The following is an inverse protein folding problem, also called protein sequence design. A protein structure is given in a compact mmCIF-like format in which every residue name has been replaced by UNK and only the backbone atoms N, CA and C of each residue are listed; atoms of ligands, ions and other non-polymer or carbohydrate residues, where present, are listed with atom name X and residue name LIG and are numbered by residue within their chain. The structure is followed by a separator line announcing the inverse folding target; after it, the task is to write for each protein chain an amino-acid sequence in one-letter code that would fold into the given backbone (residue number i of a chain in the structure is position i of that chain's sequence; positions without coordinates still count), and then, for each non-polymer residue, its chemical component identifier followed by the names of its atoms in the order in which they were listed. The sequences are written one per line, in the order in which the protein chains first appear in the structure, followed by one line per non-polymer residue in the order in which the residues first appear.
data_IF_602074608373
#
_entry.id   IF_602074608373
#
_cell.length_a   1.000
_cell.length_b   1.000
_cell.length_c   1.000
_cell.angle_alpha   90.00
_cell.angle_beta   90.00
_cell.angle_gamma   90.00
#
_symmetry.space_group_name_H-M   'P 1'
#
loop_
_entity.id
_entity.type
_entity.pdbx_description
1 polymer ?
#
# COMPACT_ATOMS: atom_id res chain seq x y z
N UNK A 1 -45.12 -25.64 13.92
CA UNK A 1 -43.79 -26.30 14.18
C UNK A 1 -43.23 -26.09 12.86
N UNK A 2 -42.33 -24.85 12.43
CA UNK A 2 -42.04 -24.43 10.91
C UNK A 2 -40.82 -25.08 10.74
N UNK A 3 -41.04 -26.45 9.83
CA UNK A 3 -40.20 -26.37 8.77
C UNK A 3 -38.98 -26.40 8.36
N UNK A 4 -37.73 -26.37 8.22
CA UNK A 4 -36.78 -25.12 7.00
C UNK A 4 -36.79 -25.93 6.15
N UNK A 5 -37.06 -26.28 4.89
CA UNK A 5 -36.84 -26.60 3.97
C UNK A 5 -36.75 -25.58 2.61
N UNK A 6 -35.20 -24.92 2.61
CA UNK A 6 -34.20 -24.32 1.71
C UNK A 6 -32.77 -24.14 2.45
N UNK A 7 -32.14 -24.88 2.29
CA UNK A 7 -30.91 -25.16 2.00
C UNK A 7 -30.53 -24.68 1.17
N UNK A 8 -30.15 -23.89 0.32
CA UNK A 8 -29.41 -24.40 -1.03
C UNK A 8 -28.01 -24.46 -0.80
N UNK A 9 -28.05 -26.16 -1.27
CA UNK A 9 -27.02 -26.70 -1.05
C UNK A 9 -25.95 -25.79 -2.50
N UNK A 10 -24.49 -25.10 -2.46
CA UNK A 10 -23.63 -24.76 -3.46
C UNK A 10 -23.83 -25.99 -4.31
N UNK A 11 -24.08 -26.16 -5.77
CA UNK A 11 -23.75 -27.14 -6.73
C UNK A 11 -22.38 -28.02 -6.72
N UNK A 12 -22.79 -28.89 -6.41
CA UNK A 12 -21.14 -29.81 -6.12
C UNK A 12 -20.54 -29.20 -8.00
N UNK A 13 -18.98 -28.99 -7.84
CA UNK A 13 -18.29 -28.78 -8.79
C UNK A 13 -18.21 -29.96 -10.40
N UNK A 14 -18.19 -31.07 -9.83
CA UNK A 14 -18.29 -32.20 -10.68
C UNK A 14 -19.22 -32.27 -12.40
N UNK A 15 -20.41 -31.09 -11.99
CA UNK A 15 -21.37 -30.91 -13.28
C UNK A 15 -21.19 -29.72 -13.84
N UNK A 16 -20.03 -29.00 -13.94
CA UNK A 16 -19.70 -28.02 -15.20
C UNK A 16 -19.16 -29.06 -15.88
N UNK A 17 -19.76 -28.60 -17.23
CA UNK A 17 -19.36 -28.93 -18.62
C UNK A 17 -17.99 -28.58 -18.52
N UNK A 18 -16.70 -29.22 -18.27
CA UNK A 18 -15.41 -28.80 -18.63
C UNK A 18 -15.46 -28.45 -20.13
N UNK A 19 -15.19 -27.43 -20.79
CA UNK A 19 -14.69 -26.74 -22.21
C UNK A 19 -14.36 -27.95 -23.13
N UNK A 20 -14.92 -28.45 -23.73
CA UNK A 20 -14.49 -29.13 -25.10
C UNK A 20 -12.88 -29.26 -24.97
N UNK A 21 -12.56 -30.35 -24.27
CA UNK A 21 -10.55 -30.40 -24.19
C UNK A 21 -10.05 -29.83 -26.03
N UNK A 22 -9.96 -29.02 -25.79
CA UNK A 22 -8.83 -28.23 -26.79
C UNK A 22 -7.89 -29.43 -26.92
N UNK A 23 -8.21 -30.95 -27.46
CA UNK A 23 -7.15 -31.83 -28.27
C UNK A 23 -6.60 -31.34 -29.28
N UNK A 24 -5.33 -31.15 -29.47
CA UNK A 24 -4.73 -30.65 -31.05
C UNK A 24 -3.86 -29.58 -30.88
N UNK A 25 -3.91 -28.86 -29.77
CA UNK A 25 -2.61 -27.78 -29.74
C UNK A 25 -1.45 -28.43 -29.34
N UNK A 26 -0.38 -28.10 -30.13
CA UNK A 26 0.97 -29.06 -30.25
C UNK A 26 1.53 -28.45 -28.95
N UNK A 27 2.54 -29.01 -27.88
CA UNK A 27 2.71 -27.80 -26.54
C UNK A 27 3.52 -26.62 -27.14
N UNK A 28 3.67 -25.76 -26.48
CA UNK A 28 4.22 -24.39 -26.73
C UNK A 28 5.78 -24.84 -26.27
N UNK A 29 6.71 -24.95 -27.79
CA UNK A 29 7.83 -24.92 -27.28
C UNK A 29 8.70 -24.13 -26.67
N UNK A 30 7.84 -22.51 -26.92
CA UNK A 30 8.24 -21.28 -26.63
C UNK A 30 6.89 -20.91 -25.41
N UNK A 31 7.63 -20.31 -23.92
CA UNK A 31 7.02 -20.17 -22.87
C UNK A 31 6.06 -18.75 -22.98
N UNK A 32 5.93 -18.48 -23.96
CA UNK A 32 5.47 -16.78 -24.84
C UNK A 32 4.17 -16.99 -24.71
N UNK A 33 4.00 -15.81 -23.68
CA UNK A 33 2.21 -15.53 -23.47
C UNK A 33 2.01 -14.17 -24.06
N UNK A 34 1.24 -13.58 -24.79
CA UNK A 34 0.80 -12.07 -25.06
C UNK A 34 -0.45 -11.91 -24.80
N UNK A 35 -1.10 -11.08 -23.76
CA UNK A 35 -2.20 -10.59 -23.57
C UNK A 35 -1.92 -8.89 -23.54
N UNK A 36 -3.37 -8.24 -23.87
CA UNK A 36 -3.08 -6.81 -24.30
C UNK A 36 -1.97 -6.30 -24.46
N UNK A 37 -1.71 -6.62 -25.50
CA UNK A 37 -0.17 -6.16 -26.27
C UNK A 37 1.08 -6.12 -25.36
N UNK A 38 1.14 -7.14 -24.00
CA UNK A 38 2.31 -7.00 -23.49
C UNK A 38 2.29 -8.82 -23.54
N UNK A 39 3.92 -8.86 -23.75
CA UNK A 39 4.76 -9.95 -24.42
C UNK A 39 5.02 -10.93 -22.64
N UNK A 40 5.16 -11.90 -22.37
CA UNK A 40 5.58 -12.41 -21.07
C UNK A 40 6.22 -13.75 -21.65
N UNK A 41 7.48 -13.83 -21.41
CA UNK A 41 8.10 -14.62 -21.73
C UNK A 41 9.07 -15.46 -20.76
N UNK A 42 8.95 -16.74 -20.71
CA UNK A 42 9.73 -17.20 -19.21
C UNK A 42 10.96 -18.24 -20.16
N UNK A 43 12.49 -17.63 -19.63
CA UNK A 43 13.41 -18.43 -20.15
C UNK A 43 14.64 -18.25 -18.61
N UNK A 44 15.35 -19.60 -19.02
CA UNK A 44 16.24 -19.56 -18.01
C UNK A 44 15.95 -18.88 -16.37
N UNK A 45 14.86 -19.42 -16.46
CA UNK A 45 14.59 -19.16 -14.82
C UNK A 45 13.56 -18.03 -14.67
N UNK A 46 13.63 -16.91 -15.42
CA UNK A 46 13.10 -15.70 -15.23
C UNK A 46 11.78 -15.34 -16.36
N UNK A 47 11.01 -14.84 -15.94
CA UNK A 47 10.04 -14.15 -16.57
C UNK A 47 10.13 -12.38 -16.40
N UNK A 48 10.26 -12.62 -18.14
CA UNK A 48 10.05 -11.38 -19.06
C UNK A 48 9.30 -10.66 -19.16
N UNK A 49 8.61 -9.70 -19.21
CA UNK A 49 7.52 -8.51 -19.12
C UNK A 49 8.21 -7.79 -20.51
N UNK A 50 7.54 -7.82 -21.68
CA UNK A 50 8.48 -6.55 -22.59
C UNK A 50 9.69 -6.78 -22.71
N UNK A 51 10.39 -8.04 -22.82
CA UNK A 51 11.89 -8.14 -22.36
C UNK A 51 12.70 -7.43 -21.37
N UNK A 52 11.75 -6.85 -20.47
CA UNK A 52 12.47 -6.52 -18.97
C UNK A 52 11.99 -7.86 -18.00
N UNK A 53 13.17 -7.86 -16.78
CA UNK A 53 12.99 -9.03 -16.02
C UNK A 53 11.84 -8.27 -15.02
N UNK A 54 11.14 -9.34 -14.79
CA UNK A 54 9.92 -9.10 -13.83
C UNK A 54 10.81 -8.90 -12.36
N UNK A 55 11.28 -9.94 -11.98
CA UNK A 55 11.96 -9.77 -10.86
C UNK A 55 12.54 -8.26 -10.48
N UNK A 56 13.09 -7.87 -11.59
CA UNK A 56 13.98 -6.31 -11.33
C UNK A 56 12.62 -5.40 -10.98
N UNK A 57 11.25 -5.19 -12.06
CA UNK A 57 10.74 -4.51 -12.18
C UNK A 57 10.08 -4.45 -11.09
N UNK A 58 9.42 -5.78 -9.87
CA UNK A 58 8.29 -5.80 -8.58
C UNK A 58 9.26 -5.51 -7.67
N UNK A 59 11.02 -5.43 -7.80
CA UNK A 59 12.09 -5.28 -6.67
C UNK A 59 12.36 -3.82 -6.82
N UNK A 60 12.45 -3.09 -7.66
CA UNK A 60 11.76 -1.63 -7.67
C UNK A 60 11.42 -1.20 -6.72
N UNK A 61 11.81 -0.06 -5.46
CA UNK A 61 10.97 0.38 -5.06
C UNK A 61 10.00 1.24 -6.26
N UNK A 62 8.95 1.00 -7.00
CA UNK A 62 8.29 1.48 -7.97
C UNK A 62 7.19 1.98 -6.91
N UNK A 63 6.94 2.34 -6.06
CA UNK A 63 6.36 2.86 -4.78
C UNK A 63 4.97 4.22 -5.44
N UNK A 64 5.26 4.95 -6.90
CA UNK A 64 4.60 5.81 -7.38
C UNK A 64 3.94 5.29 -8.59
N UNK A 65 4.35 3.96 -8.62
CA UNK A 65 3.23 3.23 -9.55
C UNK A 65 1.32 2.91 -9.25
N UNK A 66 0.76 2.74 -9.71
CA UNK A 66 -0.46 3.42 -9.37
C UNK A 66 -1.42 1.71 -9.12
N UNK A 67 -2.03 1.88 -7.77
CA UNK A 67 -3.06 0.33 -7.39
C UNK A 67 -3.50 -0.17 -8.90
N UNK A 68 -3.56 0.66 -9.58
CA UNK A 68 -4.90 0.15 -10.90
C UNK A 68 -3.95 -0.86 -11.57
N UNK A 69 -2.19 -0.29 -11.94
CA UNK A 69 -1.17 -1.21 -12.39
C UNK A 69 -1.10 -2.20 -12.05
N UNK A 70 -0.83 -2.09 -11.01
CA UNK A 70 0.06 -3.42 -9.66
C UNK A 70 -1.51 -4.66 -9.41
N UNK A 71 -2.67 -4.18 -9.80
CA UNK A 71 -3.65 -5.29 -9.91
C UNK A 71 -4.20 -5.22 -11.01
N UNK A 72 -3.73 -4.70 -12.45
CA UNK A 72 -3.78 -5.33 -13.70
C UNK A 72 -2.48 -6.02 -14.08
N UNK A 73 -1.79 -5.90 -13.59
CA UNK A 73 -0.11 -6.76 -13.62
C UNK A 73 -0.59 -8.49 -13.10
N UNK A 74 -1.29 -8.75 -11.29
CA UNK A 74 -1.43 -9.65 -11.20
C UNK A 74 -2.48 -10.61 -11.69
N UNK A 75 -3.63 -9.31 -12.48
CA UNK A 75 -4.66 -10.13 -12.89
C UNK A 75 -3.66 -11.19 -14.32
N UNK A 76 -2.99 -10.33 -14.74
CA UNK A 76 -2.27 -11.09 -16.14
C UNK A 76 -0.93 -11.89 -15.83
N UNK A 77 -0.61 -11.91 -14.80
CA UNK A 77 0.67 -13.16 -13.82
C UNK A 77 -0.55 -14.20 -13.94
N UNK A 78 -1.61 -14.23 -13.05
CA UNK A 78 -2.38 -15.35 -12.76
C UNK A 78 -3.00 -16.36 -14.16
N UNK A 79 -3.30 -15.26 -15.69
CA UNK A 79 -3.68 -15.52 -16.66
C UNK A 79 -2.39 -16.21 -16.98
N UNK A 80 -1.14 -15.73 -17.51
CA UNK A 80 -0.26 -16.34 -17.69
C UNK A 80 -0.13 -17.83 -16.82
N UNK A 81 0.01 -17.77 -15.79
CA UNK A 81 0.31 -19.49 -14.82
C UNK A 81 -1.00 -20.47 -15.39
N UNK A 82 -2.40 -20.05 -15.61
CA UNK A 82 -3.52 -20.71 -15.94
C UNK A 82 -2.84 -21.08 -17.13
N UNK A 83 -2.63 -20.11 -18.40
CA UNK A 83 -2.01 -20.67 -19.69
C UNK A 83 -0.91 -21.64 -19.72
N UNK A 84 0.17 -21.25 -19.12
CA UNK A 84 1.24 -22.02 -18.58
C UNK A 84 0.95 -23.84 -18.52
N UNK A 85 0.14 -23.82 -17.70
CA UNK A 85 -0.85 -24.54 -17.01
C UNK A 85 -1.37 -25.95 -17.89
N UNK A 86 -2.26 -25.18 -19.11
CA UNK A 86 -2.63 -25.81 -20.13
C UNK A 86 -2.06 -26.24 -21.43
N UNK A 87 -1.02 -25.17 -21.58
CA UNK A 87 0.10 -25.65 -22.78
C UNK A 87 1.41 -25.78 -22.83
N UNK A 88 1.94 -25.92 -21.58
CA UNK A 88 3.46 -26.20 -21.69
C UNK A 88 3.48 -28.23 -20.80
N UNK A 89 4.37 -28.79 -21.78
CA UNK A 89 4.34 -30.28 -20.82
C UNK A 89 5.66 -30.19 -20.44
N UNK A 90 5.99 -29.50 -19.12
CA UNK A 90 7.39 -29.82 -18.44
C UNK A 90 7.21 -29.48 -17.02
N UNK A 91 6.70 -30.68 -16.27
CA UNK A 91 6.41 -30.63 -14.77
C UNK A 91 7.11 -29.83 -13.78
N UNK A 92 8.87 -30.10 -14.20
CA UNK A 92 9.38 -29.57 -13.43
C UNK A 92 10.01 -27.92 -13.70
N UNK A 93 10.01 -27.50 -15.00
CA UNK A 93 9.80 -26.28 -15.19
C UNK A 93 8.72 -25.27 -14.82
N UNK A 94 7.35 -25.89 -15.16
CA UNK A 94 6.16 -25.46 -14.59
C UNK A 94 6.21 -25.44 -12.97
N UNK A 95 6.47 -26.28 -12.20
CA UNK A 95 6.89 -25.88 -11.19
C UNK A 95 7.34 -25.03 -10.07
N UNK A 96 9.07 -24.37 -10.87
CA UNK A 96 9.79 -23.69 -11.15
C UNK A 96 8.84 -22.27 -11.19
N UNK A 97 8.67 -22.10 -12.46
CA UNK A 97 7.25 -21.50 -13.07
C UNK A 97 6.21 -20.98 -11.88
N UNK A 98 5.72 -21.76 -11.79
CA UNK A 98 4.72 -21.58 -10.57
C UNK A 98 4.81 -21.27 -9.12
N UNK A 99 6.27 -21.48 -8.65
CA UNK A 99 6.60 -21.17 -7.36
C UNK A 99 7.09 -19.40 -7.63
N UNK A 100 7.76 -18.75 -8.90
CA UNK A 100 7.75 -17.92 -9.19
C UNK A 100 6.63 -17.07 -9.62
N UNK A 101 5.92 -17.01 -10.20
CA UNK A 101 4.87 -16.73 -10.51
C UNK A 101 4.19 -16.29 -8.65
N UNK A 102 3.79 -17.24 -8.33
CA UNK A 102 3.12 -17.50 -6.83
C UNK A 102 4.35 -15.91 -6.08
N UNK A 103 5.27 -16.07 -5.66
CA UNK A 103 6.20 -14.96 -5.33
C UNK A 103 5.93 -13.83 -5.63
N UNK A 104 6.22 -13.48 -7.01
CA UNK A 104 5.34 -12.41 -7.24
C UNK A 104 3.77 -11.84 -7.25
N UNK A 105 2.89 -12.20 -7.17
CA UNK A 105 1.62 -12.17 -6.96
C UNK A 105 1.94 -11.83 -5.25
N UNK A 106 2.36 -12.48 -4.30
CA UNK A 106 2.52 -12.27 -3.31
C UNK A 106 3.35 -11.11 -3.00
N UNK A 107 4.83 -10.78 -3.36
CA UNK A 107 5.08 -9.37 -3.48
C UNK A 107 3.95 -8.21 -4.03
N UNK A 108 3.30 -8.50 -4.68
CA UNK A 108 1.86 -7.45 -5.89
C UNK A 108 1.35 -7.34 -4.76
N UNK A 109 0.69 -7.83 -4.10
CA UNK A 109 -0.74 -8.22 -3.12
C UNK A 109 -0.19 -7.39 -2.03
N UNK A 110 1.09 -7.51 -1.41
CA UNK A 110 1.48 -6.64 -0.42
C UNK A 110 1.22 -5.35 -0.40
N UNK A 111 1.64 -4.76 -1.76
CA UNK A 111 1.73 -3.45 -2.25
C UNK A 111 0.81 -3.05 -2.45
N UNK A 112 -0.52 -3.38 -2.81
CA UNK A 112 -2.30 -3.64 -3.14
C UNK A 112 -2.64 -3.21 -2.16
N UNK A 113 -2.61 -4.07 -0.62
CA UNK A 113 -2.93 -4.33 0.88
C UNK A 113 -2.51 -2.58 1.38
N UNK A 114 -0.92 -2.55 1.20
CA UNK A 114 -0.22 -1.14 1.68
C UNK A 114 -0.91 0.08 1.12
N UNK A 115 -1.04 0.40 -0.19
CA UNK A 115 -1.92 1.30 -0.45
C UNK A 115 -3.55 1.31 -0.72
N UNK A 116 -3.98 0.65 -0.11
CA UNK A 116 -5.26 0.65 -0.07
C UNK A 116 -5.36 0.86 1.90
N UNK A 117 -4.62 0.22 2.55
CA UNK A 117 -4.56 0.44 3.86
C UNK A 117 -4.11 2.07 4.07
N UNK A 118 -3.35 2.78 3.34
CA UNK A 118 -2.84 3.75 3.17
C UNK A 118 -3.79 5.06 2.96
N UNK A 119 -4.87 4.44 1.90
CA UNK A 119 -5.97 4.90 1.18
C UNK A 119 -7.29 5.14 2.16
N UNK A 120 -7.81 4.13 3.02
CA UNK A 120 -8.67 3.85 3.81
C UNK A 120 -8.33 4.56 5.23
N UNK A 121 -7.23 4.84 5.90
CA UNK A 121 -7.00 5.20 6.71
C UNK A 121 -6.45 6.78 6.96
N UNK A 122 -6.51 7.12 5.16
CA UNK A 122 -5.87 8.30 5.45
C UNK A 122 -4.62 8.88 5.92
N UNK A 123 -4.02 7.83 6.45
CA UNK A 123 -2.58 8.27 6.77
C UNK A 123 -1.14 7.23 6.37
N UNK A 124 -0.66 8.47 5.03
CA UNK A 124 0.96 7.90 4.54
C UNK A 124 2.20 8.31 5.65
N UNK A 125 2.87 7.51 5.61
CA UNK A 125 4.15 7.64 6.32
C UNK A 125 5.20 7.11 6.03
N UNK A 126 6.40 7.88 6.18
CA UNK A 126 7.33 7.70 5.43
C UNK A 126 8.52 7.90 6.95
N UNK A 127 9.67 6.95 6.81
CA UNK A 127 10.95 7.62 7.72
C UNK A 127 11.92 7.61 6.90
N UNK A 128 12.42 8.74 7.07
CA UNK A 128 13.65 9.37 6.20
C UNK A 128 14.58 10.15 7.23
N UNK A 129 15.77 9.18 7.11
CA UNK A 129 17.12 10.09 8.39
C UNK A 129 16.11 10.41 9.87
N UNK A 130 15.45 8.91 9.98
CA UNK A 130 14.94 8.97 11.66
C UNK A 130 14.11 9.94 11.83
N UNK A 131 13.48 10.68 10.56
CA UNK A 131 12.35 11.60 10.67
C UNK A 131 11.56 11.33 10.34
N UNK A 132 10.36 11.43 11.14
CA UNK A 132 8.66 10.67 10.96
C UNK A 132 8.05 11.73 10.01
N UNK A 133 8.00 11.54 8.58
CA UNK A 133 7.29 12.30 7.55
C UNK A 133 5.90 11.20 7.82
N UNK A 134 4.80 12.45 8.49
CA UNK A 134 2.96 11.98 8.11
C UNK A 134 2.48 12.93 7.30
N UNK A 135 1.99 12.25 5.85
CA UNK A 135 1.29 12.97 4.95
C UNK A 135 1.86 13.99 4.39
N UNK A 136 3.32 13.65 4.19
CA UNK A 136 4.49 15.11 3.80
C UNK A 136 4.58 15.26 4.47
N UNK A 137 4.09 15.99 5.92
CA UNK A 137 4.19 16.62 6.97
C UNK A 137 5.70 16.24 8.15
N UNK A 138 6.40 16.10 8.47
CA UNK A 138 7.68 16.51 9.33
C UNK A 138 7.24 16.69 10.95
N UNK A 139 6.89 15.20 11.71
CA UNK A 139 6.11 15.66 12.26
C UNK A 139 6.95 16.28 13.84
N UNK A 140 8.18 16.05 13.79
CA UNK A 140 9.27 16.50 15.29
C UNK A 140 9.77 17.82 14.30
N UNK A 141 9.87 18.45 13.00
CA UNK A 141 10.17 19.53 12.88
C UNK A 141 9.02 20.50 13.51
N UNK A 142 7.81 19.75 13.10
CA UNK A 142 6.42 20.99 12.94
C UNK A 142 6.11 21.02 14.69
N UNK A 143 6.15 19.96 15.47
CA UNK A 143 6.52 19.94 16.85
C UNK A 143 7.78 21.15 17.67
N UNK A 144 8.40 21.17 17.46
CA UNK A 144 9.79 22.18 17.62
C UNK A 144 9.24 23.36 17.38
N UNK A 145 8.28 23.73 15.82
CA UNK A 145 8.06 24.98 15.64
C UNK A 145 6.92 25.31 16.31
N UNK A 146 6.02 24.53 17.06
CA UNK A 146 4.64 24.98 17.81
C UNK A 146 5.47 25.29 18.99
N UNK A 147 6.25 24.47 19.71
CA UNK A 147 6.77 24.98 20.82
C UNK A 147 7.58 26.67 20.72
N UNK A 148 8.10 27.00 19.82
CA UNK A 148 8.37 28.21 19.55
C UNK A 148 7.64 28.82 19.61
N UNK A 149 6.68 28.63 18.81
CA UNK A 149 5.51 29.79 18.25
C UNK A 149 4.11 29.54 18.68
N UNK A 150 3.40 29.42 19.70
CA UNK A 150 3.00 29.17 19.91
C UNK A 150 1.22 29.83 19.79
N UNK A 151 0.82 29.65 18.81
CA UNK A 151 -0.44 30.23 17.69
C UNK A 151 -1.77 28.38 17.73
N UNK A 152 -2.91 29.46 18.11
CA UNK A 152 -4.16 28.42 18.26
C UNK A 152 -4.07 27.57 17.02
N UNK A 153 -3.96 27.68 15.88
CA UNK A 153 -3.57 27.48 14.51
C UNK A 153 -2.59 25.86 14.50
N UNK A 154 -1.40 26.55 15.35
CA UNK A 154 -0.05 25.39 15.89
C UNK A 154 -1.02 24.11 16.59
N UNK A 155 -1.85 24.92 17.84
CA UNK A 155 -2.43 24.08 18.57
C UNK A 155 -3.82 22.69 17.69
N UNK A 156 -4.67 23.50 17.04
CA UNK A 156 -5.08 22.61 15.95
C UNK A 156 -4.26 21.65 15.44
N UNK A 157 -3.07 22.04 14.89
CA UNK A 157 -2.47 21.03 14.29
C UNK A 157 -1.62 19.88 15.00
N UNK A 158 -1.42 20.16 15.80
CA UNK A 158 -0.60 19.08 16.73
C UNK A 158 -2.11 18.39 17.62
N UNK A 159 -3.18 18.31 17.28
CA UNK A 159 -3.88 17.75 17.73
C UNK A 159 -4.67 16.85 16.57
N UNK A 160 -4.34 17.04 15.68
CA UNK A 160 -4.62 16.75 14.57
C UNK A 160 -3.30 15.57 13.90
N UNK A 161 -2.48 15.63 14.16
CA UNK A 161 -1.20 15.08 14.39
C UNK A 161 -1.10 13.59 15.10
N UNK A 162 -1.21 14.00 16.59
CA UNK A 162 -1.79 13.11 17.97
C UNK A 162 -3.05 11.86 17.07
N UNK A 163 -4.04 12.52 16.46
CA UNK A 163 -5.12 11.89 16.36
C UNK A 163 -4.49 10.39 15.46
N UNK A 164 -3.47 11.35 14.10
CA UNK A 164 -3.18 10.39 13.10
C UNK A 164 -2.12 9.57 13.80
N UNK A 165 -0.77 10.07 14.47
CA UNK A 165 -0.27 9.09 15.41
C UNK A 165 -0.94 7.99 16.09
N UNK A 166 -2.22 8.19 16.92
CA UNK A 166 -3.00 7.20 17.35
C UNK A 166 -3.65 6.33 16.13
N UNK A 167 -4.28 6.65 15.16
CA UNK A 167 -4.47 5.79 14.06
C UNK A 167 -3.49 4.31 13.94
N UNK A 168 -2.13 5.19 13.51
CA UNK A 168 -1.08 4.42 13.65
C UNK A 168 -1.46 3.25 14.49
N UNK A 169 -0.78 3.74 15.96
CA UNK A 169 -0.77 3.15 17.01
C UNK A 169 -2.11 1.51 17.16
N UNK A 170 -3.15 2.16 16.60
CA UNK A 170 -3.95 1.13 16.60
C UNK A 170 -4.29 0.07 15.63
N UNK A 171 -3.68 0.31 14.30
CA UNK A 171 -3.25 -0.38 13.31
C UNK A 171 -1.43 -0.82 13.32
N UNK A 172 -1.38 -1.45 14.29
CA UNK A 172 0.11 -2.54 14.84
C UNK A 172 0.00 -3.81 13.75
N UNK A 173 -1.36 -4.16 14.03
CA UNK A 173 -1.53 -5.64 13.05
C UNK A 173 -1.31 -5.86 11.66
N UNK A 174 -1.88 -3.96 11.37
CA UNK A 174 -1.90 -4.19 9.61
C UNK A 174 -0.70 -3.77 8.80
N UNK A 175 0.57 -3.78 9.56
CA UNK A 175 1.76 -2.54 9.03
C UNK A 175 2.92 -3.38 9.59
N UNK A 176 3.59 -4.50 8.89
CA UNK A 176 5.06 -4.66 9.23
C UNK A 176 6.19 -3.88 9.21
N UNK A 177 5.45 -2.31 8.45
CA UNK A 177 6.59 -1.22 8.66
C UNK A 177 6.28 -0.78 10.13
N UNK A 178 5.34 -1.04 10.71
CA UNK A 178 5.03 -0.16 11.88
C UNK A 178 6.22 -0.39 13.15
N UNK A 179 6.37 -1.79 13.19
CA UNK A 179 8.00 -2.05 14.62
C UNK A 179 8.83 -1.70 14.22
N UNK A 180 9.25 -0.70 12.92
CA UNK A 180 10.66 -0.15 12.22
C UNK A 180 9.98 1.52 12.99
N UNK A 181 9.13 2.13 12.97
CA UNK A 181 8.58 3.32 13.61
C UNK A 181 7.83 3.20 14.91
N UNK A 182 7.62 2.47 15.43
CA UNK A 182 6.96 1.85 16.64
C UNK A 182 7.70 3.00 17.73
N UNK A 183 9.01 3.06 18.45
CA UNK A 183 9.59 4.15 19.32
C UNK A 183 9.55 5.43 19.25
N UNK A 184 9.86 5.85 17.97
CA UNK A 184 9.36 7.12 17.01
C UNK A 184 8.06 7.65 17.18
N UNK A 185 7.08 6.73 17.02
CA UNK A 185 5.62 6.85 16.87
C UNK A 185 5.37 7.42 18.82
N UNK A 186 5.62 6.59 19.53
CA UNK A 186 5.44 6.42 20.52
C UNK A 186 5.97 7.52 21.51
N UNK A 187 7.52 8.05 21.04
CA UNK A 187 8.14 8.79 21.64
C UNK A 187 7.33 10.16 21.30
N UNK A 188 7.19 10.93 19.78
CA UNK A 188 6.66 11.55 18.94
C UNK A 188 5.09 12.08 19.54
N UNK A 189 4.49 10.69 20.06
CA UNK A 189 2.56 10.85 20.84
C UNK A 189 2.87 11.34 22.08
N UNK A 190 3.73 11.03 23.04
CA UNK A 190 3.95 11.47 24.24
C UNK A 190 4.39 12.84 24.41
N UNK A 191 5.81 13.24 23.51
CA UNK A 191 6.28 14.87 23.02
C UNK A 191 5.05 15.47 23.10
N UNK A 192 4.06 15.22 21.87
CA UNK A 192 2.65 16.00 21.45
C UNK A 192 1.76 16.17 22.77
N UNK A 193 1.65 15.27 23.57
CA UNK A 193 0.64 15.30 24.50
C UNK A 193 1.33 16.32 25.50
N UNK A 194 2.44 16.22 25.98
CA UNK A 194 2.95 16.93 26.54
C UNK A 194 2.92 18.24 26.40
N UNK A 195 2.99 18.72 25.20
CA UNK A 195 2.85 19.89 24.75
C UNK A 195 1.84 20.71 24.47
N UNK A 196 0.52 19.70 23.94
CA UNK A 196 -0.84 20.14 24.36
C UNK A 196 -1.64 20.42 25.52
N UNK A 197 -1.00 19.81 26.61
CA UNK A 197 -1.29 20.11 28.43
C UNK A 197 -0.47 21.22 28.55
N UNK A 198 0.37 22.10 28.15
CA UNK A 198 1.37 22.94 28.34
C UNK A 198 0.97 24.16 27.69
N UNK A 199 0.26 23.67 26.49
CA UNK A 199 -0.09 24.85 25.04
C UNK A 199 -0.61 26.17 25.99
N UNK A 200 -0.43 27.77 25.99
CA UNK A 200 -0.68 28.12 26.11
C UNK A 200 -0.91 29.54 24.87
N UNK A 201 -1.22 29.51 24.25
CA UNK A 201 -1.58 30.63 23.10
C UNK A 201 -0.70 31.81 23.58
N UNK A 202 0.66 32.28 22.83
CA UNK A 202 0.96 33.56 22.82
C UNK A 202 0.27 34.66 22.52
N UNK A 203 -0.52 35.58 23.39
CA UNK A 203 -1.53 36.47 23.23
C UNK A 203 -0.33 37.50 22.48
N UNK A 204 -0.50 37.72 21.00
CA UNK A 204 -0.34 39.12 20.62
C UNK A 204 -0.63 40.21 21.33
N UNK A 205 -0.40 40.66 21.76
CA UNK A 205 -1.05 42.41 22.29
C UNK A 205 -0.39 42.97 21.48
N UNK A 206 -1.35 43.32 20.31
CA UNK A 206 -0.92 44.72 19.40
C UNK A 206 -1.35 46.12 19.74
N UNK A 207 -0.05 46.69 19.19
CA UNK A 207 -0.03 47.95 20.22
C UNK A 207 -1.23 48.49 19.98
N UNK A 208 -1.96 49.59 21.01
CA UNK A 208 -3.15 49.93 20.63
C UNK A 208 -3.02 51.24 19.03
N UNK A 209 -4.20 51.50 18.14
CA UNK A 209 -3.88 52.29 17.31
C UNK A 209 -3.74 53.66 17.92
N UNK A 210 -2.72 53.75 17.19
CA UNK A 210 -1.65 55.47 17.28
C UNK A 210 -3.13 56.19 16.76
N UNK A 211 -3.75 57.01 17.60
CA UNK A 211 -4.78 57.72 17.60
C UNK A 211 -4.18 58.91 16.56
N UNK A 212 -4.98 59.83 15.71
CA UNK A 212 -3.86 60.57 14.90
C UNK A 212 -4.15 61.62 15.38
N UNK A 213 -3.16 62.74 16.37
CA UNK A 213 -2.87 63.42 16.70
C UNK A 213 -3.82 65.09 15.72
N UNK A 214 -4.90 65.36 16.52
CA UNK A 214 -5.66 66.46 16.17
C UNK A 214 -4.33 67.37 16.71
N UNK A 215 -4.14 67.94 15.05
CA UNK A 215 -3.93 69.52 14.95
C UNK A 215 -2.36 69.52 13.82
N UNK A 216 -2.24 69.66 12.47
CA UNK A 216 -2.17 70.43 12.02
C UNK A 216 -2.37 71.17 10.76
#
# INVERSE_FOLDING_TARGET
MSEIRNIRVPPRIDSLPLPEREIGRKPAQDWRFTVQGQKFDFQGGKILLNNQNLAELISENLTHLSAQYWTTLSRRLARYRDWATLHVDDPDALAKFSALVHAFLTKIFGRIKKKFDETLDGVSFHLEDGQLLLNGVNVNAFLEMAKKHRTEKGRIFLKGLRNRLAILQSNRGGNPNYEKIRETVERLSAAIENELLNYSPSVIELPPPSLPSPNS
#
